data_IF_556122771359
#
_entry.id   IF_556122771359
#
_cell.length_a   1.000
_cell.length_b   1.000
_cell.length_c   1.000
_cell.angle_alpha   90.00
_cell.angle_beta   90.00
_cell.angle_gamma   90.00
#
_symmetry.space_group_name_H-M   'P 1'
#
loop_
_entity.id
_entity.type
_entity.pdbx_description
1 polymer ?
#
# COMPACT_ATOMS: atom_id res chain seq x y z
N UNK A 1 14.48 7.27 -19.91
CA UNK A 1 13.36 7.80 -19.78
C UNK A 1 12.41 6.91 -20.84
N UNK A 2 12.47 6.48 -22.08
CA UNK A 2 11.59 5.78 -22.71
C UNK A 2 10.91 4.47 -21.83
N UNK A 3 12.14 3.65 -21.37
CA UNK A 3 11.10 2.70 -20.52
C UNK A 3 10.68 2.55 -19.38
N UNK A 4 10.79 3.56 -18.25
CA UNK A 4 10.02 4.53 -17.52
C UNK A 4 8.42 4.95 -17.75
N UNK A 5 8.80 5.27 -18.98
CA UNK A 5 7.28 6.49 -19.27
C UNK A 5 6.47 5.11 -20.37
N UNK A 6 7.34 4.36 -20.65
CA UNK A 6 6.53 3.03 -22.11
C UNK A 6 5.41 2.13 -20.88
N UNK A 7 5.44 2.75 -19.19
CA UNK A 7 4.00 1.58 -18.79
C UNK A 7 4.57 0.45 -19.15
N UNK A 8 5.78 -0.56 -19.14
CA UNK A 8 5.81 -1.69 -19.40
C UNK A 8 5.83 -2.49 -18.26
N UNK A 9 5.51 -1.60 -16.74
CA UNK A 9 4.80 -2.31 -15.91
C UNK A 9 3.97 -1.16 -15.19
N UNK A 10 3.25 -2.06 -15.10
CA UNK A 10 1.86 -1.02 -13.87
C UNK A 10 2.54 -0.87 -12.34
N UNK A 11 2.83 0.35 -12.07
CA UNK A 11 3.19 0.58 -10.29
C UNK A 11 1.50 0.36 -9.60
N UNK A 12 1.12 -1.05 -9.21
CA UNK A 12 0.01 -0.63 -8.16
C UNK A 12 0.08 -0.64 -7.00
N UNK A 13 -1.09 0.14 -6.20
CA UNK A 13 -2.00 1.20 -7.19
C UNK A 13 -1.14 2.54 -7.83
N UNK A 14 -1.99 3.25 -8.96
CA UNK A 14 -1.13 3.89 -9.64
C UNK A 14 -1.53 5.05 -8.93
N UNK A 15 -0.57 6.24 -9.40
CA UNK A 15 -0.48 7.36 -8.46
C UNK A 15 -1.42 7.76 -8.27
N UNK A 16 -2.40 7.54 -9.03
CA UNK A 16 -4.29 8.59 -8.75
C UNK A 16 -4.64 7.83 -7.73
N UNK A 17 -4.02 6.77 -7.05
CA UNK A 17 -4.53 5.93 -5.92
C UNK A 17 -4.13 6.93 -4.61
N UNK A 18 -3.32 7.73 -4.71
CA UNK A 18 -3.08 8.71 -3.54
C UNK A 18 -3.63 10.13 -3.72
N UNK A 19 -4.60 9.81 -4.67
CA UNK A 19 -5.95 11.28 -4.84
C UNK A 19 -6.78 11.12 -3.67
N UNK A 20 -7.46 12.52 -3.41
CA UNK A 20 -8.83 12.40 -2.46
C UNK A 20 -9.75 12.83 -3.26
N UNK A 21 -9.84 12.67 -4.27
CA UNK A 21 -10.91 13.22 -5.19
C UNK A 21 -11.74 11.68 -5.43
N UNK A 22 -12.58 11.86 -4.23
CA UNK A 22 -13.14 10.76 -4.00
C UNK A 22 -15.05 11.77 -3.60
N UNK A 23 -15.65 11.38 -4.18
CA UNK A 23 -17.29 11.88 -4.16
C UNK A 23 -17.90 10.97 -3.23
N UNK A 24 -18.35 10.90 -1.94
CA UNK A 24 -19.32 10.61 -1.09
C UNK A 24 -20.14 10.06 -2.12
N UNK A 25 -20.66 8.58 -1.32
CA UNK A 25 -21.62 7.76 -1.99
C UNK A 25 -23.08 8.08 -1.22
N UNK A 26 -23.96 7.80 -2.17
CA UNK A 26 -25.14 8.50 -1.88
C UNK A 26 -26.07 7.45 -1.75
N UNK A 27 -26.75 7.48 -0.64
CA UNK A 27 -27.71 6.58 0.00
C UNK A 27 -29.15 6.22 -0.78
N UNK A 28 -29.82 5.40 -1.19
CA UNK A 28 -30.92 5.56 -1.29
C UNK A 28 -31.92 6.34 -0.25
N UNK A 29 -32.71 7.13 -0.61
CA UNK A 29 -33.46 7.45 0.47
C UNK A 29 -34.32 6.51 1.22
N UNK A 30 -34.29 6.49 2.23
CA UNK A 30 -34.81 5.49 3.57
C UNK A 30 -33.76 4.39 3.93
N UNK A 31 -32.80 4.30 2.84
CA UNK A 31 -31.97 3.65 3.69
C UNK A 31 -30.46 4.19 4.14
N UNK A 32 -29.71 3.48 5.11
CA UNK A 32 -28.82 3.48 5.61
C UNK A 32 -27.60 2.85 5.62
N UNK A 33 -26.13 2.85 5.93
CA UNK A 33 -25.30 1.85 6.09
C UNK A 33 -25.23 1.39 7.16
N UNK A 34 -25.17 0.32 7.37
CA UNK A 34 -25.62 -0.08 8.78
C UNK A 34 -23.63 -0.61 8.99
N UNK A 35 -22.65 -1.40 8.41
CA UNK A 35 -21.45 -2.17 8.42
C UNK A 35 -20.64 -1.85 6.93
N UNK A 36 -19.43 -1.67 7.62
CA UNK A 36 -18.16 -1.93 6.34
C UNK A 36 -17.71 -3.14 6.71
N UNK A 37 -17.36 -4.02 6.10
CA UNK A 37 -16.30 -4.94 5.40
C UNK A 37 -15.50 -4.66 4.33
N UNK A 38 -13.86 -4.30 4.63
CA UNK A 38 -13.15 -3.90 3.82
C UNK A 38 -11.91 -5.20 3.98
N UNK A 39 -11.69 -5.75 2.69
CA UNK A 39 -10.84 -7.17 3.05
C UNK A 39 -10.07 -6.13 1.70
N UNK A 40 -8.59 -6.22 2.52
CA UNK A 40 -7.25 -5.12 1.18
C UNK A 40 -6.05 -6.03 1.49
N UNK A 41 -5.02 -5.96 0.64
CA UNK A 41 -3.73 -6.40 0.42
C UNK A 41 -2.76 -5.59 1.12
N UNK A 42 -1.71 -6.20 1.62
CA UNK A 42 -0.98 -5.48 2.46
C UNK A 42 -0.20 -4.36 0.92
N UNK A 43 0.14 -3.15 1.52
CA UNK A 43 1.30 -2.55 0.82
C UNK A 43 2.10 -2.59 0.05
N UNK A 44 2.55 -1.75 -1.36
CA UNK A 44 4.12 -2.48 -1.37
C UNK A 44 5.38 -2.70 -0.98
N UNK A 45 6.09 -3.55 -1.49
CA UNK A 45 6.81 -3.94 -0.28
C UNK A 45 8.17 -4.84 -1.09
N UNK A 46 9.36 -4.42 -0.15
CA UNK A 46 10.71 -5.16 -0.59
C UNK A 46 10.75 -6.35 -1.02
N UNK A 47 11.07 -6.90 -2.67
CA UNK A 47 10.99 -8.42 -2.58
C UNK A 47 11.71 -9.24 -1.54
N UNK A 48 11.18 -10.86 -1.57
CA UNK A 48 11.54 -11.68 -0.67
C UNK A 48 13.03 -12.04 -1.12
N UNK A 49 13.43 -12.79 0.25
CA UNK A 49 14.97 -13.12 0.24
C UNK A 49 15.16 -13.87 -1.12
N UNK A 50 14.64 -14.93 -1.60
CA UNK A 50 14.79 -15.52 -3.34
C UNK A 50 15.29 -14.55 -4.12
N UNK A 51 14.49 -13.50 -4.21
CA UNK A 51 14.42 -12.67 -5.47
C UNK A 51 15.32 -11.69 -5.37
N UNK A 52 15.71 -11.38 -3.85
CA UNK A 52 16.94 -10.39 -3.11
C UNK A 52 18.22 -11.53 -3.57
N UNK A 53 18.67 -12.34 -3.31
CA UNK A 53 19.57 -13.19 -3.89
C UNK A 53 19.47 -13.52 -5.38
N UNK A 54 18.69 -13.65 -6.13
CA UNK A 54 18.50 -13.23 -7.65
C UNK A 54 18.93 -12.20 -8.17
N UNK A 55 18.51 -11.37 -7.40
CA UNK A 55 19.33 -9.55 -7.90
C UNK A 55 20.59 -9.82 -7.73
N UNK A 56 21.35 -10.28 -6.55
CA UNK A 56 22.35 -10.02 -6.08
C UNK A 56 23.39 -10.91 -6.92
N UNK A 57 22.90 -12.04 -7.42
CA UNK A 57 23.73 -12.50 -8.71
C UNK A 57 23.92 -12.28 -9.69
N UNK A 58 22.64 -11.24 -10.25
CA UNK A 58 22.72 -10.78 -11.66
C UNK A 58 23.60 -9.56 -11.60
N UNK A 59 23.54 -9.00 -10.08
CA UNK A 59 24.75 -7.82 -9.90
C UNK A 59 25.68 -8.51 -10.16
N UNK A 60 26.53 -9.56 -9.59
CA UNK A 60 27.69 -10.40 -9.99
C UNK A 60 28.08 -10.22 -11.46
N UNK A 61 27.02 -11.35 -12.16
CA UNK A 61 27.29 -11.63 -13.66
C UNK A 61 27.01 -9.80 -14.10
N UNK A 62 26.48 -8.77 -14.00
CA UNK A 62 26.39 -7.61 -14.92
C UNK A 62 27.50 -6.61 -14.37
N UNK A 63 28.56 -7.18 -13.61
CA UNK A 63 29.42 -6.76 -13.13
C UNK A 63 30.91 -6.87 -13.79
N UNK A 64 30.58 -8.05 -14.66
CA UNK A 64 31.61 -8.49 -16.04
C UNK A 64 31.02 -7.97 -17.31
N UNK A 65 30.03 -6.98 -17.96
CA UNK A 65 29.43 -6.78 -18.58
C UNK A 65 29.44 -5.37 -19.19
N UNK A 66 30.21 -5.18 -20.10
CA UNK A 66 30.02 -3.35 -20.25
C UNK A 66 28.96 -2.64 -20.16
N UNK A 67 28.18 -3.01 -21.20
CA UNK A 67 26.58 -2.42 -20.77
C UNK A 67 26.02 -2.39 -19.52
N UNK A 68 26.38 -3.26 -18.75
CA UNK A 68 25.72 -3.44 -17.42
C UNK A 68 26.44 -3.06 -16.43
N UNK A 69 27.36 -3.12 -16.57
CA UNK A 69 28.33 -2.91 -15.01
C UNK A 69 28.38 -1.19 -14.59
N UNK A 70 27.93 -0.59 -15.51
CA UNK A 70 27.63 1.07 -15.10
C UNK A 70 26.16 1.58 -14.70
N UNK A 71 25.71 0.85 -14.44
CA UNK A 71 23.97 1.18 -14.34
C UNK A 71 23.30 0.19 -13.40
N UNK A 72 23.44 -0.90 -12.84
CA UNK A 72 22.95 -1.77 -12.71
C UNK A 72 23.38 -2.04 -10.98
N UNK A 73 22.71 -2.26 -10.05
CA UNK A 73 23.49 -2.32 -8.81
C UNK A 73 21.94 -2.33 -7.74
N UNK A 74 22.71 -4.14 -7.15
CA UNK A 74 20.91 -4.29 -6.28
C UNK A 74 20.61 -3.28 -5.48
N UNK A 75 19.61 -2.44 -5.33
CA UNK A 75 18.38 -1.64 -4.50
C UNK A 75 18.44 -2.33 -2.88
N UNK A 76 18.07 -3.33 -3.23
CA UNK A 76 17.66 -4.09 -2.27
C UNK A 76 18.02 -4.83 -1.45
N UNK A 77 17.65 -4.18 0.01
CA UNK A 77 18.92 -4.58 0.99
C UNK A 77 18.05 -6.01 1.67
N UNK A 78 18.84 -7.05 1.90
CA UNK A 78 18.28 -7.81 3.05
C UNK A 78 17.75 -8.10 3.81
N UNK A 79 18.33 -7.24 4.55
CA UNK A 79 17.57 -6.74 5.91
C UNK A 79 16.27 -6.69 6.04
N UNK A 80 15.61 -5.82 5.02
CA UNK A 80 14.06 -5.61 4.56
C UNK A 80 13.39 -6.47 4.03
N UNK A 81 14.27 -7.42 3.85
CA UNK A 81 12.95 -8.63 2.96
C UNK A 81 11.20 -8.49 3.38
N UNK A 82 10.62 -8.72 2.43
CA UNK A 82 9.52 -8.46 2.74
C UNK A 82 8.54 -7.33 2.90
N UNK A 83 9.54 -6.23 4.24
CA UNK A 83 8.93 -4.65 4.82
C UNK A 83 8.42 -4.41 3.97
N UNK A 84 7.31 -3.36 4.36
CA UNK A 84 7.09 -2.39 3.44
C UNK A 84 7.63 -1.27 2.98
N UNK A 85 7.84 -0.94 2.21
CA UNK A 85 8.56 0.37 1.67
C UNK A 85 7.65 1.65 1.84
N UNK A 86 8.13 2.61 1.85
CA UNK A 86 7.12 4.09 2.19
C UNK A 86 6.13 3.97 0.97
N UNK A 87 6.55 4.04 0.43
CA UNK A 87 5.28 4.01 -0.69
C UNK A 87 4.07 2.98 0.45
N UNK A 88 4.22 1.75 0.46
CA UNK A 88 3.13 0.64 1.00
C UNK A 88 2.74 1.08 2.01
N UNK A 89 3.32 1.77 2.81
CA UNK A 89 2.78 2.83 4.32
C UNK A 89 1.79 3.46 3.37
N UNK A 90 2.20 4.35 2.63
CA UNK A 90 1.00 5.52 2.25
C UNK A 90 -0.20 4.88 1.38
N UNK A 91 0.40 3.69 0.60
CA UNK A 91 -0.77 3.04 0.04
C UNK A 91 -2.44 3.03 1.04
N UNK A 92 -2.11 2.12 2.12
CA UNK A 92 -3.33 2.02 2.73
C UNK A 92 -3.69 2.85 3.95
N UNK A 93 -2.75 3.76 4.13
CA UNK A 93 -3.23 5.30 4.86
C UNK A 93 -4.06 6.31 3.99
N UNK A 94 -3.81 6.54 2.36
CA UNK A 94 -4.31 6.29 1.88
C UNK A 94 -6.12 5.83 1.62
N UNK A 95 -5.98 4.74 1.63
CA UNK A 95 -7.41 3.91 1.50
C UNK A 95 -7.98 4.12 2.69
N UNK A 96 -7.23 4.63 3.70
CA UNK A 96 -8.07 4.81 5.22
C UNK A 96 -8.77 6.54 4.61
N UNK A 97 -8.11 7.38 4.16
CA UNK A 97 -8.56 8.40 4.25
C UNK A 97 -9.72 8.82 3.15
N UNK A 98 -9.28 7.61 2.39
CA UNK A 98 -10.52 7.70 0.96
C UNK A 98 -12.13 6.99 1.80
N UNK A 99 -11.66 5.95 2.55
CA UNK A 99 -12.91 5.50 3.07
C UNK A 99 -13.57 6.83 3.89
N UNK A 100 -12.70 7.14 4.73
CA UNK A 100 -13.76 8.00 5.47
C UNK A 100 -14.36 9.20 4.26
N UNK A 101 -13.85 9.25 3.33
CA UNK A 101 -14.16 10.48 2.60
C UNK A 101 -15.60 9.69 1.54
N UNK A 102 -15.49 8.52 1.25
CA UNK A 102 -16.46 7.83 0.44
C UNK A 102 -17.61 7.47 1.38
N UNK A 103 -17.38 6.51 2.72
CA UNK A 103 -18.52 6.83 3.70
C UNK A 103 -18.54 8.09 4.51
N UNK A 104 -18.92 8.85 4.58
CA UNK A 104 -18.36 9.90 5.69
C UNK A 104 -19.79 10.30 6.44
N UNK A 105 -21.00 9.83 5.96
CA UNK A 105 -22.22 10.11 6.90
C UNK A 105 -22.27 8.98 7.69
N UNK A 106 -21.37 7.22 7.20
CA UNK A 106 -21.20 6.42 7.63
C UNK A 106 -20.12 6.44 9.12
N UNK A 107 -19.14 7.58 9.27
CA UNK A 107 -18.07 7.51 9.71
C UNK A 107 -17.96 8.84 10.70
N UNK A 108 -18.97 9.96 10.52
CA UNK A 108 -19.07 11.16 10.70
C UNK A 108 -20.14 10.84 12.29
N UNK A 109 -19.02 11.62 13.37
CA UNK A 109 -19.23 11.44 14.88
C UNK A 109 -18.43 10.01 15.58
N UNK A 110 -18.07 8.79 14.62
CA UNK A 110 -17.19 7.98 14.93
C UNK A 110 -16.09 7.70 15.79
N UNK A 111 -15.99 7.87 16.60
CA UNK A 111 -14.40 7.68 17.59
C UNK A 111 -13.97 6.03 17.23
N UNK A 112 -12.79 6.38 17.38
CA UNK A 112 -11.98 4.57 17.24
C UNK A 112 -12.51 3.72 18.39
N UNK A 113 -13.60 3.14 18.96
CA UNK A 113 -13.55 1.88 19.74
C UNK A 113 -13.16 0.85 19.32
N UNK A 114 -12.27 -0.42 19.88
CA UNK A 114 -11.65 -1.66 20.28
C UNK A 114 -13.18 -2.53 19.78
N UNK A 115 -13.81 -2.34 20.35
CA UNK A 115 -15.14 -3.33 20.86
C UNK A 115 -16.15 -2.89 19.51
N UNK A 116 -16.29 -2.26 19.15
CA UNK A 116 -17.08 -1.91 17.93
C UNK A 116 -16.29 -2.13 16.74
N UNK A 117 -15.45 -1.26 16.57
CA UNK A 117 -14.51 -1.29 15.08
C UNK A 117 -13.29 -2.34 15.10
N UNK A 118 -13.12 -3.73 14.57
CA UNK A 118 -12.90 -4.63 14.23
C UNK A 118 -11.41 -4.25 13.17
N UNK A 119 -10.20 -4.14 13.40
CA UNK A 119 -8.78 -4.20 12.73
C UNK A 119 -8.28 -5.86 12.43
N UNK A 120 -8.45 -6.21 11.78
CA UNK A 120 -7.83 -7.79 11.46
C UNK A 120 -6.48 -7.91 10.70
N UNK A 121 -5.36 -8.73 10.90
CA UNK A 121 -4.60 -8.72 9.50
C UNK A 121 -4.15 -10.44 9.70
N UNK A 122 -3.65 -11.07 8.52
CA UNK A 122 -3.29 -12.00 8.94
C UNK A 122 -1.85 -11.95 9.77
N UNK A 123 -1.25 -13.20 9.78
CA UNK A 123 -0.02 -13.17 10.53
C UNK A 123 1.18 -12.92 9.98
N UNK A 124 1.49 -12.11 9.23
CA UNK A 124 2.43 -11.09 8.96
C UNK A 124 2.95 -9.69 8.90
N UNK A 125 4.25 -9.55 8.88
CA UNK A 125 4.49 -7.95 9.59
C UNK A 125 3.77 -7.44 8.43
N UNK A 126 3.98 -7.40 7.42
CA UNK A 126 3.42 -6.23 6.10
C UNK A 126 2.14 -5.97 6.29
N UNK A 127 1.27 -6.94 6.34
CA UNK A 127 -0.04 -7.02 6.77
C UNK A 127 -0.87 -6.33 7.86
N UNK A 128 -0.15 -6.78 9.41
CA UNK A 128 0.07 -6.18 10.05
C UNK A 128 0.13 -4.46 10.29
N UNK A 129 1.79 -3.94 9.59
CA UNK A 129 1.77 -2.72 9.31
C UNK A 129 0.80 -2.09 8.13
N UNK A 130 0.20 -2.54 7.18
CA UNK A 130 -0.76 -2.14 6.18
C UNK A 130 -2.05 -1.50 7.36
N UNK A 131 -2.40 -2.45 7.97
CA UNK A 131 -3.63 -2.66 8.74
C UNK A 131 -3.59 -1.09 9.71
N UNK A 132 -2.70 -1.08 10.28
CA UNK A 132 -2.06 0.17 10.96
C UNK A 132 -1.96 1.48 10.32
N UNK A 133 -1.31 1.45 9.33
CA UNK A 133 -1.86 2.30 7.68
C UNK A 133 -2.74 2.73 7.85
N UNK A 134 -4.23 1.53 7.14
CA UNK A 134 -5.25 2.26 7.26
C UNK A 134 -5.38 2.74 8.25
N UNK A 135 -5.65 2.13 9.72
CA UNK A 135 -6.51 2.91 11.02
C UNK A 135 -6.25 4.22 10.85
N UNK A 136 -4.29 4.68 10.97
CA UNK A 136 -4.07 5.76 10.83
C UNK A 136 -4.61 7.02 10.12
N UNK A 137 -4.70 6.51 8.91
CA UNK A 137 -5.10 7.16 7.93
C UNK A 137 -7.10 7.24 7.62
N UNK A 138 -7.80 6.26 8.17
CA UNK A 138 -9.19 6.41 8.73
C UNK A 138 -9.34 7.40 10.18
N UNK A 139 -8.55 7.59 11.30
CA UNK A 139 -8.92 8.04 12.17
C UNK A 139 -8.50 8.89 12.46
N UNK A 140 -6.87 9.13 12.01
CA UNK A 140 -6.09 10.15 12.31
C UNK A 140 -5.19 11.10 11.53
N UNK A 141 -5.88 10.56 9.72
CA UNK A 141 -5.52 11.00 8.60
C UNK A 141 -5.89 12.69 8.46
N UNK A 142 -5.46 13.44 8.03
CA UNK A 142 -5.88 15.40 7.43
C UNK A 142 -6.77 14.76 6.40
#
# INVERSE_FOLDING_TARGET
EYLLNSKLFSLEPPQTAFSLDIQPIRYPDKCELKQIHLVSRHGSRYPNPDNINSFEELEKIFANISVAKEWYKNPFPMRKNYQLITRGELEPYFDGLQSRKRYAKFWDGVEYDPEVIKFQSTQTSRTGASMMSFSQGLFNGK
#
